data_IF_513193679248
#
_entry.id   IF_513193679248
#
_cell.length_a   1.000
_cell.length_b   1.000
_cell.length_c   1.000
_cell.angle_alpha   90.00
_cell.angle_beta   90.00
_cell.angle_gamma   90.00
#
_symmetry.space_group_name_H-M   'P 1'
#
loop_
_entity.id
_entity.type
_entity.pdbx_description
1 polymer ?
#
# COMPACT_ATOMS: atom_id res chain seq x y z
N UNK A 1 -2.33 15.65 1.75
CA UNK A 1 -2.64 14.43 2.34
C UNK A 1 -1.85 13.32 2.56
N UNK A 2 -1.51 12.79 3.96
CA UNK A 2 -0.48 11.15 3.98
C UNK A 2 -1.56 10.20 4.52
N UNK A 3 -1.69 8.90 3.85
CA UNK A 3 -2.10 7.86 3.91
C UNK A 3 -2.39 6.84 2.97
N UNK A 4 -1.00 6.54 2.07
CA UNK A 4 -0.83 5.91 1.35
C UNK A 4 0.20 4.57 1.39
N UNK A 5 0.96 4.84 2.41
CA UNK A 5 2.16 3.33 2.53
C UNK A 5 2.17 2.82 3.36
N UNK A 6 0.74 2.69 4.41
CA UNK A 6 1.31 1.51 5.08
C UNK A 6 -0.28 0.65 5.53
N UNK A 7 -0.37 0.58 3.92
CA UNK A 7 -1.41 -0.75 3.68
C UNK A 7 -0.90 -1.76 3.11
N UNK A 8 0.50 -2.06 3.04
CA UNK A 8 1.19 -3.45 2.33
C UNK A 8 1.51 -4.37 3.40
N UNK A 9 1.13 -3.89 4.13
CA UNK A 9 2.09 -5.41 5.18
C UNK A 9 1.41 -6.24 6.21
N UNK A 10 -0.12 -5.82 6.11
CA UNK A 10 -1.32 -6.22 6.60
C UNK A 10 -1.62 -7.36 5.24
N UNK A 11 -1.84 -7.05 4.31
CA UNK A 11 -2.17 -7.66 2.64
C UNK A 11 -1.46 -9.21 2.94
N UNK A 12 -0.09 -9.14 3.61
CA UNK A 12 0.39 -10.05 3.03
C UNK A 12 -0.24 -11.33 3.97
N UNK A 13 -0.67 -11.91 4.69
CA UNK A 13 -1.69 -12.58 5.22
C UNK A 13 -2.85 -12.72 4.85
N UNK A 14 -3.31 -11.65 3.93
CA UNK A 14 -4.84 -12.23 3.29
C UNK A 14 -4.76 -11.69 2.14
N UNK A 15 -3.71 -12.07 1.31
CA UNK A 15 -3.74 -12.21 -0.26
C UNK A 15 -2.60 -13.27 -0.95
N UNK A 16 -3.35 -14.11 -0.75
CA UNK A 16 -4.03 -15.07 -2.21
C UNK A 16 -5.09 -15.42 -2.36
N UNK A 17 -5.91 -15.09 -3.54
CA UNK A 17 -6.87 -15.71 -4.30
C UNK A 17 -7.63 -14.59 -4.25
N UNK A 18 -8.04 -13.21 -4.86
CA UNK A 18 -8.59 -12.75 -5.59
C UNK A 18 -8.43 -12.27 -6.85
N UNK A 19 -8.24 -13.28 -8.01
CA UNK A 19 -8.62 -12.65 -9.34
C UNK A 19 -9.89 -14.15 -9.72
N UNK A 20 -10.79 -13.58 -10.59
CA UNK A 20 -11.86 -14.35 -11.40
C UNK A 20 -13.03 -14.80 -10.95
N UNK A 21 -14.32 -13.40 -11.59
CA UNK A 21 -15.46 -14.14 -12.27
C UNK A 21 -16.31 -13.97 -10.79
N UNK A 22 -17.39 -12.74 -11.58
CA UNK A 22 -18.66 -12.45 -11.29
C UNK A 22 -19.86 -13.47 -12.26
N UNK A 23 -20.61 -13.80 -11.67
CA UNK A 23 -21.68 -14.76 -12.13
C UNK A 23 -23.05 -14.43 -11.36
N UNK A 24 -24.53 -14.24 -11.83
CA UNK A 24 -25.23 -13.57 -11.25
C UNK A 24 -26.21 -15.18 -10.65
N UNK A 25 -26.68 -15.50 -9.06
CA UNK A 25 -27.65 -15.95 -8.91
C UNK A 25 -28.13 -17.24 -8.94
N UNK A 26 -27.51 -18.23 -7.62
CA UNK A 26 -29.07 -19.51 -8.19
C UNK A 26 -29.72 -19.38 -6.75
N UNK A 27 -31.27 -19.79 -7.14
CA UNK A 27 -32.16 -20.26 -5.86
C UNK A 27 -31.49 -20.99 -4.52
N UNK A 28 -32.21 -20.36 -3.75
CA UNK A 28 -31.88 -21.23 -2.20
C UNK A 28 -32.87 -22.22 -2.25
N UNK A 29 -32.62 -23.10 -1.82
CA UNK A 29 -33.51 -24.67 -1.72
C UNK A 29 -33.48 -25.57 -2.54
N UNK A 30 -32.48 -26.77 -2.24
CA UNK A 30 -32.26 -28.08 -2.34
C UNK A 30 -33.09 -29.00 -1.30
N UNK A 31 -33.94 -30.00 -1.81
CA UNK A 31 -34.79 -31.12 -0.78
C UNK A 31 -33.25 -31.97 -0.35
N UNK A 32 -33.22 -32.17 1.57
CA UNK A 32 -32.45 -32.92 2.13
C UNK A 32 -32.57 -34.07 1.54
N UNK A 33 -31.72 -34.85 0.12
CA UNK A 33 -31.21 -36.07 -0.08
C UNK A 33 -30.18 -36.68 0.49
N UNK A 34 -31.05 -37.70 1.56
CA UNK A 34 -29.75 -38.43 2.24
C UNK A 34 -28.65 -39.62 0.99
N UNK A 35 -27.81 -39.05 0.95
CA UNK A 35 -26.76 -39.35 0.05
C UNK A 35 -25.95 -39.81 0.78
N UNK A 36 -25.50 -41.44 0.32
CA UNK A 36 -24.41 -42.60 1.21
C UNK A 36 -22.73 -41.58 1.24
N UNK A 37 -22.65 -40.49 0.69
CA UNK A 37 -21.33 -39.87 0.61
C UNK A 37 -21.31 -38.20 0.92
N UNK A 38 -22.07 -38.19 1.73
CA UNK A 38 -22.89 -36.36 1.78
C UNK A 38 -21.10 -35.71 1.88
N UNK A 39 -20.40 -36.45 2.82
CA UNK A 39 -18.91 -35.11 2.90
C UNK A 39 -18.21 -35.09 1.58
N UNK A 40 -18.12 -35.80 0.60
CA UNK A 40 -17.75 -36.10 -0.53
C UNK A 40 -18.70 -34.98 -1.57
N UNK A 41 -19.56 -35.13 -1.44
CA UNK A 41 -20.62 -33.64 -2.55
C UNK A 41 -20.75 -32.57 -1.73
N UNK A 42 -20.17 -32.32 -0.54
CA UNK A 42 -19.94 -31.03 0.38
C UNK A 42 -18.84 -30.68 -0.20
N UNK A 43 -17.46 -31.77 -0.57
CA UNK A 43 -16.17 -31.13 -0.99
C UNK A 43 -16.31 -30.92 -2.34
N UNK A 44 -17.12 -31.45 -3.05
CA UNK A 44 -16.69 -31.17 -4.59
C UNK A 44 -17.90 -29.94 -4.34
N UNK A 45 -18.60 -29.43 -4.16
CA UNK A 45 -19.99 -28.45 -4.30
C UNK A 45 -19.14 -26.89 -3.46
N UNK A 46 -18.18 -27.27 -2.56
CA UNK A 46 -17.33 -25.71 -1.88
C UNK A 46 -16.73 -25.70 -3.29
N UNK A 47 -15.70 -26.85 -3.75
CA UNK A 47 -14.76 -26.73 -4.81
C UNK A 47 -14.91 -26.06 -5.97
N UNK A 48 -16.18 -26.42 -6.02
CA UNK A 48 -17.05 -25.83 -7.81
C UNK A 48 -17.00 -24.21 -7.26
N UNK A 49 -18.01 -23.85 -5.84
CA UNK A 49 -18.09 -22.68 -5.36
C UNK A 49 -17.05 -21.72 -5.78
N UNK A 50 -15.44 -22.28 -4.68
CA UNK A 50 -14.55 -21.36 -4.92
C UNK A 50 -14.20 -20.80 -6.26
N UNK A 51 -14.58 -22.41 -7.22
CA UNK A 51 -13.97 -21.28 -8.58
C UNK A 51 -15.34 -20.93 -9.25
N UNK A 52 -16.07 -21.18 -8.76
CA UNK A 52 -17.02 -19.71 -8.93
C UNK A 52 -17.42 -18.55 -8.19
N UNK A 53 -16.19 -18.11 -7.07
CA UNK A 53 -16.30 -16.87 -6.92
C UNK A 53 -17.59 -17.07 -5.65
N UNK A 54 -18.17 -17.88 -5.12
CA UNK A 54 -19.13 -18.20 -4.08
C UNK A 54 -18.96 -18.49 -2.71
N UNK A 55 -17.14 -17.54 -1.79
CA UNK A 55 -16.38 -18.56 -1.11
C UNK A 55 -17.70 -18.40 -0.05
N UNK A 56 -18.60 -17.59 -0.09
CA UNK A 56 -19.71 -17.70 1.28
C UNK A 56 -20.04 -19.25 1.44
N UNK A 57 -20.84 -19.79 0.07
CA UNK A 57 -20.99 -21.10 0.24
C UNK A 57 -20.27 -22.10 0.71
N UNK A 58 -18.94 -22.30 -0.09
CA UNK A 58 -17.91 -22.73 0.03
C UNK A 58 -17.50 -22.98 1.74
N UNK A 59 -17.73 -21.97 2.55
CA UNK A 59 -17.72 -21.98 3.93
C UNK A 59 -18.20 -22.67 4.26
N UNK A 60 -19.46 -22.43 4.49
CA UNK A 60 -20.80 -23.40 5.22
C UNK A 60 -20.70 -25.00 4.77
N UNK A 61 -20.32 -24.97 3.45
CA UNK A 61 -19.92 -26.57 2.77
C UNK A 61 -18.73 -26.96 4.06
N UNK A 62 -17.65 -26.18 4.05
CA UNK A 62 -16.53 -27.04 4.45
C UNK A 62 -16.37 -27.12 6.41
N UNK A 63 -17.78 -25.99 6.91
CA UNK A 63 -17.61 -25.77 7.94
C UNK A 63 -18.65 -27.29 8.86
N UNK A 64 -19.61 -27.68 7.69
CA UNK A 64 -20.51 -28.51 8.33
C UNK A 64 -19.83 -30.25 7.55
N UNK A 65 -18.67 -30.31 7.06
CA UNK A 65 -17.67 -31.04 6.49
C UNK A 65 -17.00 -31.47 7.69
N UNK A 66 -16.58 -30.22 8.35
CA UNK A 66 -15.45 -30.13 9.43
C UNK A 66 -15.60 -31.04 10.87
N UNK A 67 -16.91 -30.31 10.93
CA UNK A 67 -17.77 -30.64 12.37
C UNK A 67 -18.30 -32.32 12.58
N UNK A 68 -18.50 -32.81 11.15
CA UNK A 68 -19.20 -33.86 11.00
C UNK A 68 -17.61 -35.51 10.65
N UNK A 69 -16.23 -34.87 10.58
CA UNK A 69 -15.21 -35.70 10.23
C UNK A 69 -14.17 -35.69 11.27
N UNK A 70 -14.47 -34.42 12.41
CA UNK A 70 -12.91 -33.88 12.98
C UNK A 70 -12.12 -33.46 12.27
N UNK A 71 -12.24 -32.71 11.42
CA UNK A 71 -11.11 -32.81 9.70
C UNK A 71 -10.39 -31.33 10.41
N UNK A 72 -9.81 -31.11 10.69
CA UNK A 72 -8.50 -29.63 11.13
C UNK A 72 -8.16 -29.20 9.64
N UNK A 73 -7.99 -30.30 8.49
CA UNK A 73 -7.76 -29.52 7.23
C UNK A 73 -9.19 -29.19 6.63
N UNK A 74 -10.04 -29.67 6.56
CA UNK A 74 -11.58 -28.89 6.51
C UNK A 74 -12.13 -27.46 7.32
N UNK A 75 -11.68 -27.77 8.57
CA UNK A 75 -11.65 -26.80 9.13
C UNK A 75 -10.64 -25.02 9.03
N UNK A 76 -9.41 -25.54 8.80
CA UNK A 76 -8.85 -24.51 7.93
C UNK A 76 -9.41 -24.27 6.61
N UNK A 77 -9.85 -24.58 5.74
CA UNK A 77 -10.44 -24.17 4.29
C UNK A 77 -11.50 -23.44 4.80
N UNK A 78 -12.56 -23.75 5.60
CA UNK A 78 -13.80 -23.24 5.83
C UNK A 78 -13.05 -21.68 6.67
N UNK A 79 -11.83 -21.88 7.34
CA UNK A 79 -11.23 -20.05 8.25
C UNK A 79 -10.75 -19.48 6.60
N UNK A 80 -10.26 -19.60 5.89
CA UNK A 80 -8.87 -19.43 4.59
C UNK A 80 -10.62 -18.83 4.11
N UNK A 81 -11.42 -19.61 3.96
CA UNK A 81 -12.72 -19.04 3.25
C UNK A 81 -13.41 -17.91 4.00
N UNK A 82 -13.33 -17.53 4.75
CA UNK A 82 -14.11 -16.87 5.94
C UNK A 82 -13.14 -15.56 6.09
N UNK A 83 -11.57 -15.41 6.02
CA UNK A 83 -10.69 -14.40 5.91
C UNK A 83 -11.03 -13.77 4.68
N UNK A 84 -11.11 -14.43 3.45
CA UNK A 84 -11.34 -14.28 2.23
C UNK A 84 -12.33 -12.87 2.24
N UNK A 85 -13.10 -13.64 2.88
CA UNK A 85 -14.56 -12.60 2.82
C UNK A 85 -14.57 -11.96 3.48
N UNK A 86 -13.78 -11.56 4.54
CA UNK A 86 -13.20 -10.34 5.87
C UNK A 86 -14.12 -10.42 6.51
N UNK A 87 -14.59 -11.58 6.77
CA UNK A 87 -15.93 -12.02 8.38
C UNK A 87 -15.29 -12.71 9.26
N UNK A 88 -15.52 -11.81 10.36
CA UNK A 88 -14.14 -12.37 11.47
C UNK A 88 -15.38 -12.98 12.10
N UNK A 89 -16.84 -12.79 12.50
CA UNK A 89 -17.55 -13.96 13.08
C UNK A 89 -17.53 -15.40 12.43
N UNK A 90 -17.24 -15.29 11.24
CA UNK A 90 -17.22 -16.67 10.18
C UNK A 90 -15.65 -17.40 10.42
N UNK A 91 -14.57 -16.68 10.76
CA UNK A 91 -13.47 -16.67 10.89
C UNK A 91 -12.78 -17.39 12.83
N UNK A 92 -13.84 -17.13 13.22
CA UNK A 92 -13.64 -17.21 14.85
C UNK A 92 -14.03 -18.17 15.31
N UNK A 93 -15.28 -18.80 14.26
CA UNK A 93 -16.03 -19.88 14.61
C UNK A 93 -14.97 -21.37 13.84
N UNK A 94 -14.38 -20.71 12.87
CA UNK A 94 -13.72 -21.59 11.91
C UNK A 94 -12.76 -22.45 12.79
N UNK A 95 -12.06 -21.03 13.27
CA UNK A 95 -10.73 -21.32 14.18
C UNK A 95 -11.18 -22.39 15.65
N UNK A 96 -12.35 -22.28 16.04
CA UNK A 96 -12.68 -22.49 17.00
C UNK A 96 -12.59 -24.40 16.73
N UNK A 97 -13.51 -24.71 15.75
CA UNK A 97 -13.63 -26.18 15.06
C UNK A 97 -12.13 -26.44 14.82
N UNK A 98 -11.52 -25.86 14.33
CA UNK A 98 -10.26 -26.35 13.82
C UNK A 98 -9.17 -26.68 15.27
N UNK A 99 -9.15 -25.82 16.07
CA UNK A 99 -8.30 -26.29 17.62
C UNK A 99 -8.99 -27.75 18.16
N UNK A 100 -10.30 -27.75 17.70
CA UNK A 100 -11.32 -28.79 18.35
C UNK A 100 -10.46 -30.49 17.81
N UNK A 101 -9.61 -30.42 16.34
CA UNK A 101 -9.40 -31.13 15.88
C UNK A 101 -7.70 -30.90 15.61
N UNK A 102 -7.16 -29.67 15.75
CA UNK A 102 -5.60 -29.97 15.58
C UNK A 102 -5.25 -28.75 16.72
N UNK A 103 -5.46 -28.95 17.72
CA UNK A 103 -4.84 -28.10 18.99
C UNK A 103 -3.88 -27.28 19.03
N UNK A 104 -2.62 -27.57 18.04
CA UNK A 104 -1.86 -27.28 17.41
C UNK A 104 -1.36 -25.91 16.42
N UNK A 105 -2.94 -26.02 16.02
CA UNK A 105 -3.31 -25.13 14.58
C UNK A 105 -2.90 -23.18 15.46
N UNK A 106 -1.93 -22.75 14.69
CA UNK A 106 -1.51 -21.36 15.29
C UNK A 106 -1.86 -20.41 14.85
N UNK A 107 -2.60 -20.17 13.72
CA UNK A 107 -3.25 -19.32 13.06
C UNK A 107 -5.07 -19.36 13.42
N UNK A 108 -5.54 -20.40 13.72
CA UNK A 108 -6.49 -20.54 14.71
C UNK A 108 -6.59 -19.92 16.13
N UNK A 109 -5.24 -20.09 17.05
CA UNK A 109 -5.33 -19.64 17.96
C UNK A 109 -4.97 -17.96 18.03
N UNK A 110 -4.12 -17.88 17.13
CA UNK A 110 -3.91 -16.20 16.62
C UNK A 110 -5.10 -15.54 16.07
N UNK A 111 -6.04 -16.08 15.91
CA UNK A 111 -7.44 -15.70 15.28
C UNK A 111 -8.01 -15.26 16.85
N UNK A 112 -8.04 -16.11 17.47
CA UNK A 112 -9.13 -16.18 19.00
C UNK A 112 -8.48 -15.48 19.55
N UNK A 113 -6.80 -14.69 20.20
CA UNK A 113 -5.85 -14.17 20.50
C UNK A 113 -6.22 -12.83 19.85
N UNK A 114 -6.36 -12.17 18.55
CA UNK A 114 -7.12 -11.39 17.94
C UNK A 114 -8.47 -10.49 18.60
N UNK A 115 -9.19 -11.45 18.69
CA UNK A 115 -10.75 -11.28 18.90
C UNK A 115 -10.50 -10.79 20.31
N UNK A 116 -9.90 -11.87 21.50
CA UNK A 116 -9.42 -11.78 22.45
C UNK A 116 -9.24 -10.44 23.04
N UNK A 117 -7.74 -9.64 21.94
CA UNK A 117 -7.74 -8.24 21.92
C UNK A 117 -8.67 -7.61 22.03
N UNK A 118 -9.31 -7.54 21.07
CA UNK A 118 -10.32 -6.44 20.47
C UNK A 118 -11.41 -6.51 21.38
N UNK A 119 -11.87 -7.25 21.88
CA UNK A 119 -12.98 -7.33 23.10
C UNK A 119 -12.39 -7.03 24.33
N UNK A 120 -11.01 -7.26 24.17
CA UNK A 120 -10.61 -6.35 25.67
C UNK A 120 -10.79 -7.87 26.96
N UNK A 121 -11.07 -9.00 26.79
CA UNK A 121 -10.82 -10.17 27.00
C UNK A 121 -9.77 -10.59 27.82
N UNK A 122 -9.24 -9.70 28.80
CA UNK A 122 -7.76 -9.70 29.42
C UNK A 122 -7.52 -11.38 30.20
N UNK A 123 -8.38 -12.19 30.48
CA UNK A 123 -8.37 -13.57 30.69
C UNK A 123 -7.93 -14.63 29.34
N UNK A 124 -8.80 -14.50 28.50
CA UNK A 124 -8.32 -14.55 26.98
C UNK A 124 -7.23 -14.94 26.48
N UNK A 125 -6.72 -13.48 26.69
CA UNK A 125 -5.43 -12.63 26.11
C UNK A 125 -4.09 -13.26 26.48
N UNK A 126 -4.37 -13.78 27.90
CA UNK A 126 -3.43 -14.27 28.45
C UNK A 126 -3.32 -16.01 28.47
N UNK A 127 -4.79 -16.65 28.08
CA UNK A 127 -4.71 -18.04 27.93
C UNK A 127 -4.28 -18.50 26.82
N UNK A 128 -4.54 -17.27 25.69
CA UNK A 128 -3.90 -17.74 24.11
C UNK A 128 -2.70 -17.64 24.15
N UNK A 129 -1.90 -16.59 24.97
CA UNK A 129 -0.73 -16.32 24.36
C UNK A 129 0.41 -17.41 25.30
N UNK A 130 -0.18 -18.09 26.73
CA UNK A 130 0.41 -18.88 27.27
C UNK A 130 0.22 -20.26 26.58
N UNK A 131 -0.73 -20.99 26.00
CA UNK A 131 -0.51 -21.72 25.25
C UNK A 131 -0.05 -21.81 24.10
N UNK A 132 0.03 -20.89 23.26
CA UNK A 132 1.19 -20.61 22.24
C UNK A 132 2.69 -20.72 22.50
N UNK A 133 2.87 -19.76 23.82
CA UNK A 133 4.14 -20.32 24.20
C UNK A 133 4.39 -21.83 24.69
N UNK A 134 3.78 -22.29 25.20
CA UNK A 134 3.60 -23.87 25.76
C UNK A 134 3.92 -24.79 24.73
N UNK A 135 3.43 -24.16 23.64
CA UNK A 135 3.42 -25.36 22.20
C UNK A 135 4.45 -24.94 21.38
N UNK A 136 5.11 -23.64 21.29
CA UNK A 136 5.98 -23.39 20.49
C UNK A 136 6.89 -24.26 21.10
N UNK A 137 6.88 -24.19 22.91
CA UNK A 137 8.33 -24.77 23.47
C UNK A 137 8.79 -26.24 23.07
N UNK A 138 7.26 -26.91 22.81
CA UNK A 138 7.38 -28.28 22.47
C UNK A 138 8.24 -28.52 21.35
N UNK A 139 8.03 -27.35 19.75
CA UNK A 139 7.79 -27.68 18.29
C UNK A 139 9.45 -27.01 18.03
N UNK A 140 9.65 -25.66 18.94
CA UNK A 140 11.31 -24.81 18.39
C UNK A 140 12.20 -25.54 19.54
N UNK A 141 12.86 -26.52 18.52
CA UNK A 141 14.20 -27.32 19.62
C UNK A 141 15.11 -26.44 19.11
N UNK A 142 15.71 -25.71 17.95
CA UNK A 142 16.85 -25.46 17.57
C UNK A 142 16.91 -23.67 18.59
N UNK A 143 18.50 -23.33 18.15
CA UNK A 143 18.18 -22.50 18.79
C UNK A 143 17.63 -21.11 17.67
N UNK A 144 17.73 -21.63 16.59
CA UNK A 144 17.53 -20.57 15.53
C UNK A 144 15.71 -20.35 15.21
N UNK A 145 15.09 -21.44 16.17
CA UNK A 145 13.31 -21.66 15.83
C UNK A 145 12.88 -21.08 17.08
N UNK A 146 13.78 -20.72 18.05
CA UNK A 146 13.51 -20.11 19.71
C UNK A 146 12.82 -19.27 19.20
N UNK A 147 11.27 -18.51 19.80
CA UNK A 147 10.84 -17.20 19.82
C UNK A 147 10.62 -17.34 18.24
N UNK A 148 10.65 -17.80 17.13
CA UNK A 148 9.94 -17.89 15.94
C UNK A 148 8.15 -17.59 15.82
N UNK A 149 7.57 -18.15 16.90
CA UNK A 149 6.11 -17.96 16.95
C UNK A 149 5.87 -16.87 17.11
N UNK A 150 6.50 -16.18 18.22
CA UNK A 150 6.41 -14.42 18.27
C UNK A 150 6.76 -13.57 16.76
N UNK A 151 7.75 -13.91 16.18
CA UNK A 151 7.99 -13.30 14.87
C UNK A 151 6.52 -13.28 13.82
N UNK A 152 5.87 -14.77 14.26
CA UNK A 152 4.45 -14.69 13.61
C UNK A 152 3.43 -14.62 13.96
N UNK A 153 3.73 -13.89 15.43
CA UNK A 153 2.19 -13.37 16.04
C UNK A 153 2.18 -11.85 16.25
N UNK A 154 3.21 -11.30 16.06
CA UNK A 154 3.76 -9.89 15.67
C UNK A 154 2.39 -9.16 14.78
N UNK A 155 2.30 -9.81 13.52
CA UNK A 155 1.55 -9.25 12.01
C UNK A 155 -0.31 -9.25 12.90
N UNK A 156 -0.24 -10.04 13.51
CA UNK A 156 -1.56 -10.56 13.65
C UNK A 156 -2.36 -9.78 15.06
N UNK A 157 -1.54 -8.82 15.90
CA UNK A 157 -1.60 -8.18 16.76
C UNK A 157 -1.14 -6.55 16.79
N UNK A 158 -0.50 -6.56 15.34
CA UNK A 158 -0.61 -5.09 15.20
C UNK A 158 -1.22 -4.73 14.21
N UNK A 159 -2.66 -5.64 13.53
CA UNK A 159 -3.63 -5.50 12.54
C UNK A 159 -4.76 -5.32 13.97
N UNK A 160 -4.92 -5.42 15.02
CA UNK A 160 -6.05 -5.14 15.87
C UNK A 160 -5.88 -3.43 16.40
N UNK A 161 -7.30 -3.42 17.15
CA UNK A 161 -6.98 -1.86 17.21
C UNK A 161 -6.34 -1.53 18.91
N UNK A 162 -5.74 -0.57 18.59
CA UNK A 162 -5.14 -0.40 20.19
C UNK A 162 -6.45 -0.33 21.21
N UNK A 163 -6.29 -0.92 22.23
CA UNK A 163 -7.64 -0.89 23.16
C UNK A 163 -6.54 -1.88 24.68
N UNK A 164 -7.57 -1.68 25.67
CA UNK A 164 -7.07 -2.53 27.01
C UNK A 164 -6.13 -3.94 26.68
N UNK A 165 -6.94 -4.49 25.54
CA UNK A 165 -6.60 -6.23 25.52
C UNK A 165 -5.08 -5.73 24.73
N UNK A 166 -4.78 -5.05 23.87
CA UNK A 166 -3.09 -5.09 22.80
C UNK A 166 -2.65 -4.50 24.12
N UNK A 167 -2.83 -3.93 25.55
CA UNK A 167 -1.75 -3.91 26.70
C UNK A 167 -1.79 -4.95 27.64
N UNK A 168 -2.78 -5.31 27.44
CA UNK A 168 -2.61 -7.22 28.06
C UNK A 168 -2.09 -8.16 27.37
N UNK A 169 -1.87 -7.95 26.26
CA UNK A 169 -0.96 -9.05 25.67
C UNK A 169 0.35 -8.46 25.59
N UNK A 170 0.48 -6.84 25.40
CA UNK A 170 2.38 -6.38 25.72
C UNK A 170 2.49 -7.11 27.19
N UNK A 171 2.03 -6.60 28.00
CA UNK A 171 2.49 -7.52 29.69
C UNK A 171 2.52 -8.48 29.84
N UNK A 172 2.02 -9.29 29.43
CA UNK A 172 1.86 -10.45 29.02
C UNK A 172 2.89 -11.24 28.81
N UNK A 173 3.27 -10.52 26.96
CA UNK A 173 4.35 -11.08 26.16
C UNK A 173 5.92 -10.64 26.90
N UNK A 174 6.04 -9.74 27.57
CA UNK A 174 6.58 -8.83 28.25
C UNK A 174 8.13 -9.84 29.01
N UNK A 175 7.70 -11.04 29.64
CA UNK A 175 8.61 -11.68 30.13
C UNK A 175 8.71 -12.44 29.19
N UNK A 176 8.42 -13.05 28.35
CA UNK A 176 8.53 -14.37 27.73
C UNK A 176 9.89 -13.46 26.30
N UNK A 177 9.64 -12.62 26.18
CA UNK A 177 10.50 -11.85 25.41
C UNK A 177 11.44 -11.08 26.04
N UNK A 178 11.42 -11.15 26.89
CA UNK A 178 12.86 -10.83 27.81
C UNK A 178 13.51 -12.32 27.63
N UNK A 179 13.26 -13.50 27.28
CA UNK A 179 14.20 -14.51 27.28
C UNK A 179 14.63 -14.87 25.70
N UNK A 180 14.35 -13.55 25.16
CA UNK A 180 15.33 -13.93 23.45
C UNK A 180 16.01 -12.30 23.46
N UNK A 181 17.08 -11.96 24.15
CA UNK A 181 17.87 -10.73 24.45
C UNK A 181 18.32 -10.84 22.94
N UNK A 182 19.02 -11.36 22.53
CA UNK A 182 19.57 -11.73 20.95
C UNK A 182 18.62 -11.47 19.86
N UNK A 183 17.64 -12.16 19.98
CA UNK A 183 16.70 -12.08 18.68
C UNK A 183 16.46 -10.92 18.34
N UNK A 184 17.35 -9.55 17.78
CA UNK A 184 16.88 -8.73 17.14
C UNK A 184 15.51 -8.14 16.70
N UNK A 185 14.64 -9.45 15.86
CA UNK A 185 13.40 -9.55 15.35
C UNK A 185 12.19 -9.74 16.29
N UNK A 186 12.37 -10.59 17.13
CA UNK A 186 11.90 -10.78 18.19
C UNK A 186 11.78 -9.11 19.08
N UNK A 187 12.80 -8.73 19.72
CA UNK A 187 12.77 -7.31 20.12
C UNK A 187 12.09 -6.38 18.80
N UNK A 188 12.40 -6.16 18.09
CA UNK A 188 12.14 -5.07 17.33
C UNK A 188 10.13 -5.34 16.93
N UNK A 189 10.34 -6.71 16.30
CA UNK A 189 8.71 -6.85 16.39
C UNK A 189 7.81 -6.59 17.86
N UNK A 190 8.57 -6.64 19.35
CA UNK A 190 7.67 -6.40 20.26
C UNK A 190 7.51 -4.73 20.45
N UNK A 191 8.70 -3.63 20.14
CA UNK A 191 8.97 -2.65 20.03
C UNK A 191 7.79 -1.73 19.26
N UNK A 192 7.18 -2.97 17.99
CA UNK A 192 6.20 -2.42 17.67
C UNK A 192 5.10 -2.59 18.41
N UNK A 193 4.43 -3.54 19.16
CA UNK A 193 3.34 -3.86 19.80
C UNK A 193 3.44 -2.62 21.04
N UNK A 194 4.56 -2.04 21.62
CA UNK A 194 5.46 -0.97 22.51
C UNK A 194 4.52 0.22 22.32
N UNK A 195 4.97 0.61 20.76
CA UNK A 195 4.48 1.60 20.09
C UNK A 195 3.30 1.98 19.69
N UNK A 196 2.31 0.85 19.77
CA UNK A 196 0.96 1.04 19.35
C UNK A 196 0.39 1.09 21.16
N UNK A 197 0.61 0.89 21.88
CA UNK A 197 0.34 0.75 23.58
C UNK A 197 0.33 2.13 24.22
N UNK A 198 1.19 3.45 23.74
CA UNK A 198 1.23 4.57 23.57
C UNK A 198 2.53 4.51 24.51
N UNK A 199 3.70 3.57 24.23
CA UNK A 199 4.82 3.75 24.92
C UNK A 199 6.18 4.00 24.15
N UNK A 200 5.81 4.92 23.39
CA UNK A 200 6.66 5.23 21.94
C UNK A 200 8.15 5.43 22.50
N UNK A 201 8.52 6.27 23.47
CA UNK A 201 9.73 6.14 23.66
C UNK A 201 10.73 4.65 24.22
N UNK A 202 10.37 3.98 24.44
CA UNK A 202 10.63 2.67 25.34
C UNK A 202 10.78 1.96 24.31
N UNK A 203 9.43 1.90 23.10
CA UNK A 203 9.43 1.44 22.18
C UNK A 203 11.05 1.29 20.95
N UNK A 204 10.90 2.78 20.84
CA UNK A 204 12.44 3.54 20.04
C UNK A 204 13.53 2.95 20.81
N UNK A 205 13.71 3.14 22.03
CA UNK A 205 14.87 2.80 22.74
C UNK A 205 15.25 1.12 22.31
N UNK A 206 14.29 0.28 22.66
CA UNK A 206 14.52 -1.22 22.51
C UNK A 206 14.50 -1.48 21.03
N UNK A 207 13.92 -1.23 20.36
CA UNK A 207 14.27 -1.55 18.82
C UNK A 207 15.69 -0.90 18.37
N UNK A 208 15.96 0.32 19.04
CA UNK A 208 17.64 0.76 18.50
C UNK A 208 18.47 0.00 19.34
N UNK A 209 18.06 -0.52 20.26
CA UNK A 209 19.06 -1.27 21.10
C UNK A 209 19.41 -3.05 20.51
N UNK A 210 18.13 -3.04 20.00
CA UNK A 210 18.19 -3.99 19.09
C UNK A 210 18.54 -4.50 17.64
N UNK A 211 18.41 -3.41 17.25
CA UNK A 211 19.20 -3.12 15.51
C UNK A 211 20.47 -2.95 15.71
N UNK A 212 21.49 -2.64 17.41
CA UNK A 212 22.71 -2.03 17.28
C UNK A 212 23.56 -3.67 17.75
N UNK A 213 22.57 -4.73 17.89
CA UNK A 213 23.22 -5.61 18.64
C UNK A 213 23.49 -6.96 16.86
N UNK A 214 22.93 -6.18 15.80
CA UNK A 214 23.07 -6.75 13.88
C UNK A 214 23.71 -5.71 13.48
N UNK A 215 24.67 -5.19 13.75
CA UNK A 215 24.92 -3.83 13.10
C UNK A 215 25.17 -3.65 11.65
N UNK A 216 25.26 -4.85 10.61
CA UNK A 216 25.36 -4.93 9.55
C UNK A 216 24.03 -5.45 9.23
N UNK A 217 22.82 -5.63 9.21
CA UNK A 217 21.15 -6.23 9.06
C UNK A 217 20.79 -4.61 9.01
N UNK A 218 20.58 -4.35 7.63
CA UNK A 218 20.11 -2.91 7.07
C UNK A 218 18.57 -3.11 7.30
N UNK A 219 17.84 -4.43 7.15
CA UNK A 219 16.56 -4.72 7.54
C UNK A 219 16.10 -3.97 8.61
N UNK A 220 16.73 -4.81 9.38
CA UNK A 220 16.63 -4.52 10.99
C UNK A 220 16.53 -3.27 11.34
N UNK A 221 17.50 -2.45 10.97
CA UNK A 221 17.75 -1.72 11.13
C UNK A 221 16.78 -0.56 10.62
N UNK A 222 15.98 -0.73 9.57
CA UNK A 222 14.94 -0.25 9.05
C UNK A 222 13.78 -0.25 9.84
N UNK A 223 13.39 -1.06 10.11
CA UNK A 223 12.11 -1.75 10.78
C UNK A 223 12.61 -0.92 12.21
N UNK A 224 13.61 -0.35 12.96
CA UNK A 224 13.90 -0.31 13.91
C UNK A 224 13.83 1.49 13.88
N UNK A 225 14.78 1.85 12.45
CA UNK A 225 13.85 3.29 12.49
C UNK A 225 12.54 3.77 12.19
N UNK A 226 11.57 2.48 11.51
CA UNK A 226 10.25 2.65 11.10
C UNK A 226 9.45 2.66 13.06
N UNK A 227 9.91 2.28 13.96
CA UNK A 227 9.59 1.71 15.56
C UNK A 227 9.65 3.11 15.78
N UNK A 228 10.91 3.68 15.51
CA UNK A 228 11.02 5.47 16.25
C UNK A 228 10.50 6.64 15.60
N UNK A 229 10.08 5.93 14.18
CA UNK A 229 9.30 7.01 13.07
C UNK A 229 8.30 7.16 13.62
N UNK A 230 7.10 6.15 14.01
CA UNK A 230 5.84 5.88 14.46
C UNK A 230 6.11 6.44 16.09
N UNK A 231 6.80 6.30 16.95
CA UNK A 231 7.15 6.84 18.26
C UNK A 231 7.48 8.84 18.45
N UNK A 232 7.69 9.48 16.86
CA UNK A 232 7.92 10.33 17.13
C UNK A 232 9.16 10.40 16.91
N UNK A 233 9.85 9.87 17.38
CA UNK A 233 11.50 10.02 17.44
C UNK A 233 12.20 10.23 16.07
N UNK A 234 12.05 11.22 15.76
CA UNK A 234 12.88 11.34 14.74
C UNK A 234 13.94 11.26 14.91
N UNK A 235 14.65 12.09 16.07
CA UNK A 235 15.64 12.26 15.72
C UNK A 235 17.17 10.98 16.28
N UNK A 236 16.03 10.27 17.07
CA UNK A 236 16.92 8.93 17.11
C UNK A 236 17.05 8.22 16.00
N UNK A 237 15.74 8.22 15.16
CA UNK A 237 16.17 7.39 13.60
C UNK A 237 16.80 7.95 12.84
N UNK A 238 16.95 8.80 12.90
CA UNK A 238 18.26 9.87 12.23
C UNK A 238 19.51 9.23 12.54
N UNK A 239 19.51 9.32 13.68
CA UNK A 239 21.21 9.12 14.50
C UNK A 239 21.54 7.58 14.07
N UNK A 240 20.22 6.37 13.84
CA UNK A 240 21.32 5.22 14.07
C UNK A 240 21.23 4.85 12.44
N UNK A 241 20.17 5.53 11.36
CA UNK A 241 20.84 5.25 10.17
C UNK A 241 21.64 6.28 9.61
N UNK A 242 22.20 7.15 10.05
CA UNK A 242 23.38 8.02 9.87
C UNK A 242 24.64 7.19 10.02
N UNK A 243 24.38 6.95 11.56
CA UNK A 243 25.45 6.06 12.17
C UNK A 243 25.95 4.57 11.18
N UNK A 244 24.96 4.03 10.34
CA UNK A 244 25.25 3.26 9.49
C UNK A 244 25.99 3.33 8.19
N UNK A 245 25.12 4.76 7.91
CA UNK A 245 25.78 4.95 6.44
C UNK A 245 27.22 5.16 6.61
N UNK A 246 27.79 5.91 7.71
CA UNK A 246 29.37 6.09 7.65
C UNK A 246 30.18 4.99 7.43
N UNK A 247 29.35 3.93 7.55
CA UNK A 247 30.27 2.34 7.31
C UNK A 247 29.71 1.75 6.10
N UNK A 248 28.48 1.94 6.12
CA UNK A 248 28.02 1.33 4.41
C UNK A 248 27.18 2.95 3.59
N UNK A 249 28.17 3.55 3.00
CA UNK A 249 27.39 4.99 2.20
C UNK A 249 26.80 5.23 1.34
N UNK A 250 26.73 3.87 0.54
CA UNK A 250 25.71 3.57 -0.71
C UNK A 250 25.08 2.41 -0.71
N UNK A 251 24.28 2.40 0.84
CA UNK A 251 23.66 1.55 0.69
C UNK A 251 22.42 1.98 0.21
N UNK A 252 21.34 1.79 -0.68
CA UNK A 252 20.08 2.43 -1.10
C UNK A 252 19.07 2.02 -0.22
N UNK A 253 18.53 0.83 0.09
CA UNK A 253 17.57 0.87 1.18
C UNK A 253 17.84 1.94 2.36
N UNK A 254 19.37 1.82 3.01
CA UNK A 254 19.43 2.81 4.20
C UNK A 254 19.33 3.76 3.70
N UNK A 255 19.55 4.57 2.43
CA UNK A 255 19.52 6.06 1.76
C UNK A 255 18.27 6.64 1.87
N UNK A 256 17.54 6.11 0.97
CA UNK A 256 16.03 5.72 0.99
C UNK A 256 15.07 5.92 2.29
N UNK A 257 15.31 5.41 3.38
CA UNK A 257 14.77 5.61 4.35
C UNK A 257 15.35 6.94 5.15
N UNK A 258 16.46 6.86 5.11
CA UNK A 258 16.98 8.37 5.62
C UNK A 258 16.82 9.59 5.09
N UNK A 259 16.44 9.66 3.78
CA UNK A 259 16.29 10.68 2.85
C UNK A 259 14.67 11.13 3.24
N UNK A 260 13.43 9.87 3.71
CA UNK A 260 12.08 10.32 4.60
C UNK A 260 12.44 11.29 5.45
N UNK A 261 13.10 10.69 6.26
CA UNK A 261 13.74 10.87 7.65
C UNK A 261 14.05 12.45 7.66
N UNK A 262 15.03 12.68 6.87
CA UNK A 262 15.11 14.49 6.55
C UNK A 262 14.23 15.01 6.49
N UNK A 263 13.35 14.39 5.37
CA UNK A 263 12.32 15.07 4.63
C UNK A 263 11.21 15.59 5.69
N UNK A 264 11.08 14.50 6.79
CA UNK A 264 10.10 15.15 7.70
C UNK A 264 10.54 15.68 8.88
N UNK A 265 12.21 15.55 9.13
CA UNK A 265 12.26 17.08 10.11
C UNK A 265 12.81 18.00 9.08
N UNK A 266 12.33 18.01 8.12
CA UNK A 266 12.57 19.52 7.43
C UNK A 266 13.62 19.59 6.23
N UNK A 267 14.47 18.65 6.54
CA UNK A 267 16.04 18.90 5.58
C UNK A 267 15.94 18.46 4.63
N UNK A 268 14.95 19.27 3.31
CA UNK A 268 15.25 18.95 2.32
C UNK A 268 16.50 18.71 1.12
N UNK A 269 17.37 19.41 1.88
CA UNK A 269 18.26 19.48 1.16
C UNK A 269 19.22 18.20 1.05
N UNK A 270 19.26 17.54 2.56
CA UNK A 270 19.77 16.51 2.90
C UNK A 270 19.00 15.02 2.63
N UNK A 271 17.90 15.31 2.39
CA UNK A 271 16.57 14.46 1.88
C UNK A 271 17.34 13.96 0.41
N UNK A 272 17.08 15.19 -0.21
CA UNK A 272 17.97 15.19 -1.81
C UNK A 272 18.78 14.30 -2.21
N UNK A 273 19.74 15.03 -1.20
CA UNK A 273 21.29 14.53 -1.40
C UNK A 273 21.39 12.86 -1.04
N UNK A 274 20.34 12.30 -0.02
CA UNK A 274 20.64 10.80 0.17
C UNK A 274 19.63 9.99 -0.82
N UNK A 275 18.80 10.89 -1.20
CA UNK A 275 17.93 10.28 -2.70
C UNK A 275 18.70 10.38 -3.86
N UNK A 276 19.68 11.01 -3.88
CA UNK A 276 20.47 11.29 -5.24
C UNK A 276 21.58 10.22 -4.86
N UNK A 277 22.16 10.05 -3.86
CA UNK A 277 23.37 8.61 -3.57
C UNK A 277 22.60 7.47 -4.11
N UNK A 278 20.90 7.31 -3.56
CA UNK A 278 20.75 5.73 -3.26
C UNK A 278 20.50 5.50 -5.11
N UNK A 279 19.87 6.84 -5.65
CA UNK A 279 19.82 6.38 -7.40
C UNK A 279 20.77 6.12 -7.99
N UNK A 280 22.21 6.28 -7.67
CA UNK A 280 23.21 6.17 -8.57
C UNK A 280 23.43 4.38 -7.74
N UNK A 281 22.88 3.73 -7.14
CA UNK A 281 23.37 2.68 -7.35
C UNK A 281 22.83 1.53 -8.30
N UNK A 282 23.25 0.70 -8.57
CA UNK A 282 22.75 -0.37 -9.58
C UNK A 282 21.41 -0.92 -9.62
N UNK A 283 20.66 -1.07 -8.36
CA UNK A 283 19.74 -1.79 -7.95
C UNK A 283 18.79 -0.65 -7.16
N UNK A 284 19.32 0.54 -8.10
CA UNK A 284 17.54 1.72 -7.40
C UNK A 284 16.49 1.58 -8.11
N UNK A 285 15.88 2.09 -7.07
CA UNK A 285 14.10 1.75 -7.51
C UNK A 285 13.79 3.10 -8.08
N UNK A 286 12.68 2.79 -8.87
CA UNK A 286 12.11 3.86 -9.67
C UNK A 286 11.19 5.21 -8.95
N UNK A 287 11.17 4.71 -7.80
CA UNK A 287 10.60 5.73 -6.30
C UNK A 287 11.20 6.14 -6.07
N UNK A 288 12.94 6.09 -5.96
CA UNK A 288 13.54 7.03 -5.45
C UNK A 288 13.81 8.08 -6.60
N UNK A 289 13.95 7.78 -7.41
CA UNK A 289 14.45 9.11 -8.68
C UNK A 289 12.72 9.65 -8.80
N UNK A 290 11.57 9.38 -8.60
CA UNK A 290 10.27 10.19 -8.41
C UNK A 290 10.17 11.20 -7.27
N UNK A 291 10.26 10.58 -6.09
CA UNK A 291 10.87 11.01 -4.47
C UNK A 291 11.79 12.33 -4.62
N UNK A 292 13.19 11.70 -5.22
CA UNK A 292 13.83 13.25 -5.95
C UNK A 292 13.70 14.29 -7.01
N UNK A 293 12.53 13.88 -7.55
CA UNK A 293 12.01 14.89 -8.42
C UNK A 293 11.34 15.60 -7.64
N UNK A 294 10.54 15.15 -6.77
CA UNK A 294 9.48 16.18 -5.65
C UNK A 294 10.31 16.70 -4.94
N UNK A 295 10.99 16.51 -3.84
CA UNK A 295 12.22 17.33 -3.17
C UNK A 295 12.82 17.97 -3.85
N UNK A 296 13.23 17.65 -5.38
CA UNK A 296 13.60 18.98 -6.20
C UNK A 296 12.95 20.29 -7.01
N UNK A 297 11.89 19.43 -6.82
CA UNK A 297 10.66 20.64 -7.33
C UNK A 297 10.26 21.72 -5.80
N UNK A 298 10.11 20.94 -4.60
CA UNK A 298 9.99 21.58 -3.54
C UNK A 298 11.26 22.78 -3.22
N UNK A 299 12.35 22.45 -3.53
CA UNK A 299 13.58 23.49 -3.68
C UNK A 299 13.28 24.57 -4.18
N UNK A 300 12.42 24.32 -5.46
CA UNK A 300 12.41 24.99 -6.86
C UNK A 300 13.53 24.82 -7.59
N UNK A 301 14.41 23.70 -7.42
CA UNK A 301 15.37 23.81 -8.62
C UNK A 301 14.86 22.47 -9.95
N UNK A 302 14.03 23.68 -10.54
CA UNK A 302 13.22 23.22 -11.88
C UNK A 302 14.35 22.35 -12.66
N UNK A 303 15.87 22.36 -12.89
CA UNK A 303 16.42 21.45 -13.96
C UNK A 303 17.12 20.51 -12.98
N UNK A 304 16.86 19.85 -12.05
CA UNK A 304 16.75 19.08 -10.92
C UNK A 304 15.17 18.17 -10.76
N UNK A 305 14.79 18.55 -10.95
CA UNK A 305 13.12 18.17 -11.01
C UNK A 305 13.05 17.44 -12.36
N UNK A 306 13.18 18.29 -13.78
CA UNK A 306 13.20 17.33 -14.71
C UNK A 306 14.16 16.65 -14.93
N UNK A 307 15.36 16.35 -14.63
CA UNK A 307 16.54 15.19 -14.62
C UNK A 307 15.93 14.25 -13.97
N UNK A 308 15.50 14.13 -12.27
CA UNK A 308 14.97 13.41 -12.14
C UNK A 308 13.57 12.52 -12.28
N UNK A 309 12.47 13.20 -12.60
CA UNK A 309 11.47 12.69 -13.49
C UNK A 309 11.92 11.97 -14.79
N UNK A 310 12.67 12.67 -15.47
CA UNK A 310 13.40 11.59 -17.06
C UNK A 310 13.81 10.66 -16.52
N UNK A 311 14.54 10.35 -15.15
CA UNK A 311 15.30 9.77 -14.87
C UNK A 311 14.18 8.41 -14.58
N UNK A 312 13.19 8.76 -13.88
CA UNK A 312 11.82 8.14 -13.21
C UNK A 312 11.08 7.42 -14.94
N UNK A 313 10.78 7.88 -15.66
CA UNK A 313 10.30 7.67 -16.82
C UNK A 313 11.22 6.60 -17.43
N UNK A 314 12.41 7.21 -17.10
CA UNK A 314 13.60 6.11 -18.14
C UNK A 314 13.33 4.26 -17.52
N UNK A 315 13.38 4.48 -16.25
CA UNK A 315 13.68 3.59 -15.37
C UNK A 315 12.08 2.37 -15.38
N UNK A 316 10.89 3.43 -15.70
CA UNK A 316 9.63 2.91 -15.66
C UNK A 316 10.34 2.41 -17.61
N UNK A 317 10.29 2.27 -18.25
CA UNK A 317 10.61 2.04 -19.43
C UNK A 317 11.13 0.89 -19.82
N UNK A 318 12.22 0.79 -18.96
CA UNK A 318 13.46 -0.34 -18.97
C UNK A 318 12.72 -1.51 -18.22
N UNK A 319 11.88 -1.29 -17.33
CA UNK A 319 10.93 -2.30 -16.51
C UNK A 319 9.75 -3.57 -17.46
N UNK A 320 9.59 -2.71 -17.91
CA UNK A 320 8.32 -3.23 -18.66
C UNK A 320 7.68 -2.48 -19.37
N UNK A 321 7.55 -2.86 -20.92
CA UNK A 321 6.74 -2.79 -22.06
C UNK A 321 4.89 -2.37 -22.17
N UNK A 322 4.40 -2.77 -21.18
CA UNK A 322 3.30 -2.82 -21.06
C UNK A 322 2.89 -1.86 -20.60
N UNK A 323 4.09 -0.71 -19.60
CA UNK A 323 3.25 0.28 -18.85
C UNK A 323 2.86 1.41 -19.65
N UNK A 324 1.36 1.43 -19.54
CA UNK A 324 1.16 2.94 -20.13
C UNK A 324 1.71 4.15 -19.78
N UNK A 325 2.78 4.80 -19.80
CA UNK A 325 3.65 5.59 -19.85
C UNK A 325 2.28 7.38 -20.49
N UNK A 326 1.35 7.19 -21.27
CA UNK A 326 0.93 8.26 -21.48
C UNK A 326 -0.42 8.53 -20.30
N UNK A 327 -0.45 7.98 -19.36
CA UNK A 327 -1.48 7.98 -18.50
C UNK A 327 -0.51 8.85 -17.36
N UNK A 328 0.62 8.72 -16.85
CA UNK A 328 1.20 8.91 -16.08
C UNK A 328 1.44 10.49 -15.46
N UNK A 329 0.99 10.95 -14.03
CA UNK A 329 1.15 12.32 -14.30
C UNK A 329 2.31 12.83 -14.09
N UNK A 330 3.71 12.28 -13.76
CA UNK A 330 4.82 12.60 -14.07
C UNK A 330 4.67 13.57 -15.64
N UNK A 331 4.23 13.79 -16.31
CA UNK A 331 4.22 14.81 -17.25
C UNK A 331 3.95 15.81 -17.38
N UNK A 332 3.04 15.97 -16.17
CA UNK A 332 2.69 17.55 -15.89
C UNK A 332 3.63 18.60 -14.58
N UNK A 333 4.18 16.80 -13.92
CA UNK A 333 5.42 17.51 -13.46
C UNK A 333 6.65 18.03 -13.89
N UNK A 334 6.88 17.55 -15.10
CA UNK A 334 8.12 17.59 -16.38
C UNK A 334 7.96 19.21 -16.75
N UNK A 335 6.45 19.07 -17.19
CA UNK A 335 5.57 20.39 -18.15
C UNK A 335 5.98 21.43 -17.21
N UNK A 336 5.86 21.32 -15.78
CA UNK A 336 6.18 22.53 -14.81
C UNK A 336 7.63 22.76 -14.41
N UNK A 337 8.11 22.05 -14.50
CA UNK A 337 9.83 22.28 -14.36
C UNK A 337 9.96 22.83 -15.69
N UNK A 338 10.29 22.60 -16.57
CA UNK A 338 9.92 23.06 -17.61
C UNK A 338 9.85 24.78 -18.02
N UNK A 339 8.22 25.00 -17.82
CA UNK A 339 7.76 26.58 -17.52
C UNK A 339 8.17 26.92 -16.62
N UNK A 340 8.79 26.38 -15.22
CA UNK A 340 9.93 27.23 -14.54
C UNK A 340 11.17 27.45 -15.05
N UNK A 341 12.04 26.72 -16.19
CA UNK A 341 12.98 27.09 -16.54
C UNK A 341 13.02 28.41 -17.95
N UNK A 342 11.27 29.05 -18.02
CA UNK A 342 10.80 29.57 -19.25
C UNK A 342 11.13 29.33 -20.64
N UNK A 343 11.14 27.24 -20.79
CA UNK A 343 10.71 27.29 -21.76
C UNK A 343 9.25 26.08 -22.22
N UNK A 344 8.49 26.98 -22.76
CA UNK A 344 7.30 26.86 -22.87
C UNK A 344 6.96 25.78 -24.08
N UNK A 345 7.92 25.84 -25.54
CA UNK A 345 7.80 24.89 -26.01
C UNK A 345 8.11 23.41 -25.56
N UNK A 346 9.40 23.14 -24.92
CA UNK A 346 9.33 21.74 -24.20
C UNK A 346 8.40 21.33 -22.76
N UNK A 347 7.91 22.76 -22.24
CA UNK A 347 6.49 22.23 -21.11
C UNK A 347 5.77 21.45 -22.38
N UNK A 348 4.79 21.99 -23.38
CA UNK A 348 3.88 21.55 -24.29
C UNK A 348 4.44 20.29 -24.88
N UNK A 349 5.62 20.13 -25.18
CA UNK A 349 5.96 18.49 -25.42
C UNK A 349 5.70 17.25 -24.53
N UNK A 350 6.18 18.07 -23.23
CA UNK A 350 5.67 17.20 -22.16
C UNK A 350 4.21 16.69 -21.89
N UNK A 351 3.51 17.95 -21.42
CA UNK A 351 1.74 17.53 -21.83
C UNK A 351 1.61 17.19 -22.38
N UNK A 352 2.01 16.97 -23.76
CA UNK A 352 1.31 16.23 -24.86
C UNK A 352 1.61 14.89 -24.94
N UNK A 353 2.19 14.37 -24.16
CA UNK A 353 2.91 12.90 -23.75
C UNK A 353 1.45 12.35 -22.94
N UNK A 354 0.97 12.75 -21.96
CA UNK A 354 -0.08 12.60 -21.00
C UNK A 354 -2.26 12.57 -22.03
N UNK A 355 -1.46 11.82 -22.07
CA UNK A 355 -2.95 11.17 -23.27
C UNK A 355 -4.38 10.63 -22.77
N UNK A 356 -4.09 10.18 -21.70
CA UNK A 356 -4.90 9.55 -20.75
C UNK A 356 -5.35 9.76 -18.92
N UNK A 357 -6.17 9.04 -18.54
CA UNK A 357 -6.27 9.03 -17.09
C UNK A 357 -7.25 10.22 -16.66
N UNK A 358 -6.90 10.89 -15.29
CA UNK A 358 -7.79 11.83 -14.71
C UNK A 358 -7.42 13.35 -14.86
N UNK A 359 -5.95 13.25 -15.50
CA UNK A 359 -5.24 14.09 -15.82
C UNK A 359 -4.86 14.97 -17.11
N UNK A 360 -5.89 14.22 -17.84
CA UNK A 360 -5.55 14.02 -19.69
C UNK A 360 -5.92 15.62 -19.92
N UNK A 361 -7.34 15.97 -19.75
CA UNK A 361 -7.95 17.53 -19.95
C UNK A 361 -6.99 18.35 -19.63
N UNK A 362 -6.44 18.69 -17.95
CA UNK A 362 -5.66 19.47 -17.49
C UNK A 362 -4.12 19.40 -18.64
N UNK A 363 -3.69 18.46 -19.19
CA UNK A 363 -2.82 17.97 -19.75
C UNK A 363 -2.51 19.21 -21.08
N UNK A 364 -3.94 18.37 -21.60
CA UNK A 364 -4.59 18.96 -23.16
C UNK A 364 -4.48 20.68 -22.68
N UNK A 365 -4.92 21.18 -21.57
CA UNK A 365 -5.38 23.14 -21.11
C UNK A 365 -4.03 23.53 -21.57
N UNK A 366 -3.22 22.86 -20.45
CA UNK A 366 -1.68 23.16 -20.18
C UNK A 366 -0.50 23.04 -21.20
N UNK A 367 -0.80 22.30 -22.33
CA UNK A 367 0.02 22.15 -24.04
C UNK A 367 -0.41 23.23 -24.39
N UNK A 368 -1.87 23.80 -24.98
CA UNK A 368 -2.24 24.42 -25.44
C UNK A 368 -1.87 25.90 -24.91
N UNK A 369 -2.11 26.34 -23.43
CA UNK A 369 -1.26 27.44 -22.80
C UNK A 369 0.05 27.80 -23.19
N UNK A 370 0.68 26.36 -23.10
CA UNK A 370 2.35 26.74 -23.20
C UNK A 370 2.59 26.91 -24.61
N UNK A 371 2.18 26.08 -25.57
CA UNK A 371 1.95 26.38 -27.08
C UNK A 371 2.07 28.12 -27.52
N UNK A 372 0.56 28.74 -26.33
CA UNK A 372 0.55 30.10 -26.93
C UNK A 372 1.55 31.00 -26.69
N UNK A 373 2.23 30.40 -24.96
CA UNK A 373 3.70 31.19 -24.69
C UNK A 373 4.70 31.23 -25.57
N UNK A 374 4.67 30.16 -26.10
CA UNK A 374 5.64 29.69 -27.35
C UNK A 374 5.54 30.55 -28.66
N UNK A 375 4.43 31.32 -28.69
CA UNK A 375 3.93 31.94 -30.06
C UNK A 375 3.19 31.15 -30.72
N UNK A 376 3.05 30.02 -30.65
CA UNK A 376 2.55 28.91 -31.37
C UNK A 376 0.89 28.86 -31.40
N UNK A 377 0.18 29.55 -31.48
CA UNK A 377 -1.25 29.81 -30.98
C UNK A 377 -2.29 29.03 -31.87
N UNK A 378 -2.06 28.80 -33.15
CA UNK A 378 -2.67 27.97 -34.19
C UNK A 378 -1.97 26.45 -33.62
N UNK A 379 -1.57 26.47 -33.29
CA UNK A 379 -0.81 24.55 -32.74
C UNK A 379 -1.45 24.05 -31.75
N UNK A 380 -2.06 25.32 -30.49
CA UNK A 380 -3.12 25.14 -29.28
C UNK A 380 -4.24 25.04 -29.66
N UNK A 381 -4.65 25.72 -30.34
CA UNK A 381 -5.91 25.17 -31.13
C UNK A 381 -6.01 24.05 -31.79
N UNK A 382 -4.93 23.76 -32.29
CA UNK A 382 -4.98 22.09 -32.77
C UNK A 382 -4.94 21.11 -31.64
N UNK A 383 -4.17 21.20 -30.85
CA UNK A 383 -4.05 20.84 -29.31
C UNK A 383 -5.36 20.53 -28.80
N UNK A 384 -5.99 21.35 -28.16
CA UNK A 384 -7.50 21.55 -28.03
C UNK A 384 -8.44 20.65 -28.63
N UNK A 385 -8.45 20.78 -29.97
CA UNK A 385 -9.17 20.32 -30.93
C UNK A 385 -9.11 18.74 -31.34
N UNK A 386 -7.98 18.64 -31.19
CA UNK A 386 -7.44 16.74 -30.90
C UNK A 386 -7.78 16.07 -29.79
N UNK A 387 -8.03 17.18 -28.67
CA UNK A 387 -7.86 16.63 -27.08
C UNK A 387 -10.06 16.43 -27.25
N UNK A 388 -10.33 17.61 -27.69
CA UNK A 388 -12.06 16.89 -27.41
C UNK A 388 -12.33 15.86 -28.64
N UNK A 389 -11.89 15.21 -29.20
CA UNK A 389 -11.83 14.08 -30.22
C UNK A 389 -11.77 12.84 -29.62
N UNK A 390 -10.12 12.94 -28.75
CA UNK A 390 -10.14 11.92 -27.51
C UNK A 390 -10.29 11.74 -26.73
N UNK A 391 -11.27 12.71 -25.88
CA UNK A 391 -11.83 12.94 -24.32
C UNK A 391 -13.11 13.29 -24.54
N UNK A 392 -13.83 12.72 -25.24
CA UNK A 392 -15.01 12.75 -25.67
C UNK A 392 -16.11 13.38 -24.43
N UNK A 393 -15.63 12.52 -23.17
CA UNK A 393 -16.94 12.77 -21.92
C UNK A 393 -16.21 14.46 -21.00
N UNK A 394 -15.21 15.05 -21.61
CA UNK A 394 -14.80 15.98 -21.13
C UNK A 394 -14.82 17.17 -22.07
N UNK A 395 -15.06 16.79 -22.83
CA UNK A 395 -15.07 17.88 -24.05
C UNK A 395 -15.57 19.37 -23.62
N UNK A 396 -16.44 19.54 -23.04
CA UNK A 396 -16.83 20.72 -22.44
C UNK A 396 -15.96 21.60 -22.19
N UNK A 397 -14.85 21.36 -21.55
CA UNK A 397 -13.70 21.96 -20.55
C UNK A 397 -12.46 22.33 -21.85
N UNK A 398 -12.61 21.39 -22.51
CA UNK A 398 -11.97 21.72 -23.82
C UNK A 398 -12.59 23.07 -24.76
N UNK A 399 -13.68 22.78 -24.62
CA UNK A 399 -14.18 24.10 -25.99
C UNK A 399 -14.68 25.00 -25.08
N UNK A 400 -14.11 25.21 -23.92
CA UNK A 400 -14.69 26.69 -23.23
C UNK A 400 -12.89 27.12 -22.75
N UNK A 401 -11.64 26.16 -23.04
CA UNK A 401 -10.18 26.63 -22.96
C UNK A 401 -10.36 26.95 -25.01
N UNK A 402 -10.38 26.56 -25.80
CA UNK A 402 -10.72 26.71 -26.68
C UNK A 402 -11.18 27.67 -27.30
N UNK A 403 -12.34 28.61 -26.42
CA UNK A 403 -13.13 29.93 -26.98
C UNK A 403 -12.34 30.46 -26.02
N UNK A 404 -11.45 30.61 -24.93
CA UNK A 404 -11.26 31.69 -24.42
C UNK A 404 -9.88 31.98 -25.23
N UNK A 405 -9.00 30.74 -25.68
CA UNK A 405 -7.96 31.47 -26.62
C UNK A 405 -8.54 31.89 -27.84
N UNK A 406 -9.58 31.67 -28.46
CA UNK A 406 -10.11 31.86 -29.96
C UNK A 406 -10.41 33.71 -29.01
N UNK A 407 -10.80 34.04 -28.35
CA UNK A 407 -11.45 35.38 -27.71
C UNK A 407 -9.50 36.28 -27.42
N UNK A 408 -9.17 35.95 -27.25
CA UNK A 408 -7.94 36.47 -27.16
C UNK A 408 -6.92 36.47 -28.37
N UNK A 409 -7.12 35.89 -29.39
CA UNK A 409 -6.69 35.83 -30.69
C UNK A 409 -7.58 36.89 -31.97
N UNK A 410 -8.83 37.43 -30.80
CA UNK A 410 -9.67 38.32 -31.49
C UNK A 410 -10.05 37.55 -32.59
N UNK A 411 -10.32 36.08 -32.37
CA UNK A 411 -11.45 35.78 -33.60
C UNK A 411 -13.24 35.20 -32.60
N UNK A 412 -13.63 35.91 -32.05
CA UNK A 412 -14.79 36.14 -31.68
C UNK A 412 -16.05 35.62 -32.63
N UNK A 413 -15.76 35.71 -33.66
CA UNK A 413 -16.93 34.72 -34.35
C UNK A 413 -16.96 33.57 -33.92
N UNK A 414 -15.89 32.98 -33.98
CA UNK A 414 -15.27 31.33 -33.96
C UNK A 414 -15.72 30.81 -32.41
N UNK A 415 -14.88 31.74 -31.81
CA UNK A 415 -15.80 31.46 -30.01
C UNK A 415 -16.95 31.24 -29.51
N UNK A 416 -17.95 32.60 -30.92
CA UNK A 416 -19.15 32.48 -30.13
C UNK A 416 -20.16 31.12 -30.75
N UNK A 417 -19.61 31.12 -32.24
CA UNK A 417 -20.32 29.45 -32.68
C UNK A 417 -19.72 28.13 -32.21
N UNK A 418 -18.51 28.22 -31.44
CA UNK A 418 -18.07 27.53 -30.55
C UNK A 418 -19.05 26.82 -29.28
N UNK A 419 -19.10 28.06 -28.64
CA UNK A 419 -19.99 27.57 -27.86
C UNK A 419 -21.41 27.55 -27.72
N UNK A 420 -22.03 28.34 -28.73
CA UNK A 420 -23.78 27.86 -29.18
C UNK A 420 -23.45 26.43 -29.23
N UNK A 421 -22.42 25.74 -29.96
CA UNK A 421 -22.35 24.17 -30.04
C UNK A 421 -22.00 23.56 -28.94
N UNK A 422 -21.42 24.14 -28.10
CA UNK A 422 -21.33 23.41 -26.77
C UNK A 422 -22.59 23.65 -25.81
N UNK A 423 -23.30 24.91 -25.96
CA UNK A 423 -25.07 24.85 -25.58
C UNK A 423 -25.83 23.81 -26.12
N UNK A 424 -25.77 23.71 -27.15
CA UNK A 424 -26.68 22.79 -27.80
C UNK A 424 -26.52 20.88 -27.48
N UNK A 425 -25.31 20.65 -27.07
CA UNK A 425 -24.43 19.82 -26.71
C UNK A 425 -24.91 19.28 -25.41
N UNK A 426 -24.19 20.28 -24.80
CA UNK A 426 -24.54 20.02 -23.10
C UNK A 426 -25.51 21.05 -22.84
N UNK A 427 -27.01 21.11 -23.22
CA UNK A 427 -27.60 21.95 -22.62
C UNK A 427 -27.94 22.23 -20.83
N UNK A 428 -27.72 20.99 -20.08
CA UNK A 428 -27.78 21.33 -18.69
C UNK A 428 -26.50 21.51 -17.65
N UNK A 429 -25.36 22.24 -18.73
CA UNK A 429 -24.52 22.07 -17.88
C UNK A 429 -24.24 24.12 -17.40
N UNK A 430 -24.27 24.03 -16.43
CA UNK A 430 -24.45 25.94 -15.83
C UNK A 430 -23.10 26.62 -16.58
N UNK A 431 -22.02 26.10 -17.05
CA UNK A 431 -21.01 26.56 -17.52
C UNK A 431 -21.19 27.23 -19.47
N UNK A 432 -22.13 26.70 -19.25
CA UNK A 432 -22.22 26.46 -21.21
C UNK A 432 -23.74 27.95 -21.23
N UNK A 433 -24.08 28.53 -20.20
CA UNK A 433 -25.08 29.38 -19.99
C UNK A 433 -24.85 30.61 -19.62
#
# INVERSE_FOLDING_TARGET
>A
MPSGLFKFAVSTVFAVAASAFAHPGMPAGHPEVAHPNRTLFELITADIAVHRGDTGFAYEAWMDAAKNEKSADLAKLAWEAAVATRNPEKAIAAAKVWLDSDPAAFEARLTLLADAVERGDDAAVRAQIDELSRRSSETEKTPAEKGSWLVRLYPGLAAVKPGSGLKTAVQTLEPIVAQYPKRADVQIGFAQLLARTGQGDLACRRAAAASASVPNDHERLGEAADVCWQAGNMGEARSMLEKYLKKHPNDSYVLLIFGRVEERLGRRASALDALVRAMKQPASDERIAFNAGELAADLGDAPKTEAYFKRYVEMLRAQSEDIDLTRLEVWLRLGNAALMQKSPERAAEYYAELRGGPFAVDARIREALALTDAGRPEDALKALREGREELKLDALALMSAESKLLLELNRKQEAVALMQQAAQTYPTETEVL
#
